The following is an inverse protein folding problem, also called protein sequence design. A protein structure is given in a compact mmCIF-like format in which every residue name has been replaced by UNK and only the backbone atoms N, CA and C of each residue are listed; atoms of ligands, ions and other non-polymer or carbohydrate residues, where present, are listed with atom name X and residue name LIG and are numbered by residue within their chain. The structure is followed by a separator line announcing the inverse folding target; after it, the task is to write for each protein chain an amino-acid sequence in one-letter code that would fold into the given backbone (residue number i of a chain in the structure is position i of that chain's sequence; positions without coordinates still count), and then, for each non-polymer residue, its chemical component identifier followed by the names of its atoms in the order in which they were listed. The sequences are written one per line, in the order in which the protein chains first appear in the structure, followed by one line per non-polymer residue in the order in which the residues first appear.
data_IF_390111711811
#
_entry.id   IF_390111711811
#
_cell.length_a   1.000
_cell.length_b   1.000
_cell.length_c   1.000
_cell.angle_alpha   90.00
_cell.angle_beta   90.00
_cell.angle_gamma   90.00
#
_symmetry.space_group_name_H-M   'P 1'
#
loop_
_entity.id
_entity.type
_entity.pdbx_description
1 polymer ?
#
# COMPACT_ATOMS: atom_id res chain seq x y z
N UNK A 1 0.39 -5.03 11.53
CA UNK A 1 -0.41 -4.35 10.15
C UNK A 1 0.34 -5.30 8.99
N UNK A 2 -0.98 -5.75 8.09
CA UNK A 2 -0.24 -6.14 6.97
C UNK A 2 -0.62 -4.79 6.08
N UNK A 3 0.28 -4.61 4.92
CA UNK A 3 0.35 -3.90 3.86
C UNK A 3 0.29 -4.85 2.73
N UNK A 4 -0.45 -4.70 1.81
CA UNK A 4 -0.70 -5.51 0.23
C UNK A 4 -0.43 -4.65 -1.14
N UNK A 5 0.32 -4.56 -1.62
CA UNK A 5 0.95 -3.67 -2.37
C UNK A 5 1.14 -4.29 -4.14
N UNK A 6 0.79 -4.05 -4.99
CA UNK A 6 1.13 -4.64 -6.55
C UNK A 6 2.26 -4.51 -6.64
N UNK A 7 3.50 -5.62 -7.18
CA UNK A 7 4.52 -5.57 -7.86
C UNK A 7 4.94 -4.72 -8.19
N UNK A 8 4.38 -4.03 -9.41
CA UNK A 8 4.93 -3.14 -10.13
C UNK A 8 3.11 -2.75 -10.11
N UNK A 9 4.15 -1.05 -10.62
CA UNK A 9 2.90 0.31 -10.58
C UNK A 9 3.25 0.59 -12.01
N UNK A 10 1.58 1.21 -12.80
CA UNK A 10 1.63 1.69 -14.46
C UNK A 10 3.02 2.82 -14.03
N UNK A 11 2.95 3.43 -13.16
CA UNK A 11 3.80 4.25 -12.93
C UNK A 11 4.82 3.85 -11.86
N UNK A 12 6.45 4.42 -12.59
CA UNK A 12 7.15 4.00 -11.54
C UNK A 12 7.36 4.74 -10.60
N UNK A 13 7.73 6.30 -10.96
CA UNK A 13 7.75 7.15 -9.65
C UNK A 13 6.88 7.16 -8.84
N UNK A 14 5.57 6.81 -8.99
CA UNK A 14 4.73 6.76 -7.76
C UNK A 14 5.07 5.66 -6.42
N UNK A 15 6.21 4.22 -7.02
CA UNK A 15 6.62 3.67 -6.45
C UNK A 15 7.65 4.33 -5.76
N UNK A 16 9.12 5.13 -6.27
CA UNK A 16 10.09 5.62 -5.97
C UNK A 16 9.73 6.70 -4.54
N UNK A 17 8.01 7.50 -4.84
CA UNK A 17 7.82 8.43 -3.82
C UNK A 17 7.24 7.58 -2.61
N UNK A 18 6.91 6.25 -2.83
CA UNK A 18 6.30 5.64 -1.96
C UNK A 18 7.46 4.85 -1.09
N UNK A 19 8.40 4.34 -1.55
CA UNK A 19 9.43 4.07 -1.11
C UNK A 19 10.08 3.98 0.32
N UNK A 20 9.95 5.52 0.22
CA UNK A 20 10.43 6.14 1.90
C UNK A 20 9.70 5.46 2.95
N UNK A 21 8.15 5.69 2.66
CA UNK A 21 7.27 5.66 3.54
C UNK A 21 7.27 3.99 3.75
N UNK A 22 7.59 3.33 2.72
CA UNK A 22 7.34 2.21 3.11
C UNK A 22 8.57 1.44 4.37
N UNK A 23 9.61 2.33 3.50
CA UNK A 23 10.77 1.89 5.20
C UNK A 23 10.40 2.32 5.81
N UNK A 24 9.79 3.16 6.79
CA UNK A 24 9.08 4.09 7.47
C UNK A 24 8.38 2.71 8.37
N UNK A 25 7.29 2.36 7.44
CA UNK A 25 6.57 1.40 8.12
C UNK A 25 6.70 -0.07 8.38
N UNK A 26 7.71 -0.81 7.39
CA UNK A 26 8.64 -1.66 8.23
C UNK A 26 9.12 -1.93 9.11
N UNK A 27 9.94 -0.09 9.25
CA UNK A 27 10.60 -0.07 10.89
C UNK A 27 10.11 -0.25 11.98
N UNK A 28 8.65 0.12 11.56
CA UNK A 28 7.56 0.24 12.54
C UNK A 28 6.80 -0.77 13.34
N UNK A 29 7.24 -2.17 12.38
CA UNK A 29 6.89 -3.34 12.22
C UNK A 29 5.56 -3.75 11.79
N UNK A 30 5.43 -2.92 10.75
CA UNK A 30 4.37 -3.26 9.73
C UNK A 30 4.82 -4.47 8.77
N UNK A 31 4.33 -5.48 8.36
CA UNK A 31 4.65 -6.39 7.18
C UNK A 31 3.89 -5.90 5.79
N UNK A 32 5.01 -6.27 5.22
CA UNK A 32 4.75 -5.36 3.46
C UNK A 32 4.89 -6.21 2.68
N UNK A 33 4.03 -7.36 1.83
CA UNK A 33 3.60 -7.85 0.93
C UNK A 33 3.42 -7.14 -0.73
N UNK A 34 4.36 -7.76 -1.65
CA UNK A 34 3.95 -7.45 -2.99
C UNK A 34 3.50 -8.65 -3.76
N UNK A 35 2.11 -8.49 -4.47
CA UNK A 35 1.66 -9.25 -5.11
C UNK A 35 1.84 -9.63 -6.72
N UNK A 36 2.35 -10.79 -7.15
CA UNK A 36 2.96 -10.73 -8.43
C UNK A 36 1.39 -10.68 -9.22
N UNK A 37 1.44 -10.55 -10.57
CA UNK A 37 0.32 -10.46 -11.53
C UNK A 37 0.43 -9.20 -12.39
N UNK A 38 -1.72 -8.90 -12.86
CA UNK A 38 -1.89 -8.41 -13.65
C UNK A 38 -1.93 -6.90 -12.86
N UNK A 39 -1.71 -5.37 -12.71
CA UNK A 39 -1.77 -4.44 -11.89
C UNK A 39 -2.93 -4.50 -11.06
N UNK A 40 -3.27 -4.90 -9.71
CA UNK A 40 -4.46 -4.71 -9.23
C UNK A 40 -4.37 -3.30 -8.71
N UNK A 41 -5.75 -2.64 -8.77
CA UNK A 41 -5.99 -1.58 -8.37
C UNK A 41 -7.24 -0.75 -7.47
N UNK A 42 -7.66 -2.38 -6.53
CA UNK A 42 -7.97 -2.36 -5.36
C UNK A 42 -7.85 -1.21 -3.96
N UNK A 43 -8.95 -0.51 -3.50
CA UNK A 43 -8.39 0.27 -2.36
C UNK A 43 -9.69 -0.43 -1.33
N UNK A 44 -8.91 -1.17 -0.41
CA UNK A 44 -9.31 -1.54 0.91
C UNK A 44 -8.72 -2.09 1.90
N UNK A 45 -9.12 -1.89 3.21
CA UNK A 45 -9.26 -1.88 4.48
C UNK A 45 -10.02 -3.00 5.52
N UNK A 46 -9.34 -3.41 6.05
CA UNK A 46 -10.25 -4.63 7.21
C UNK A 46 -9.42 -4.05 8.36
N UNK A 47 -10.30 -4.16 9.74
CA UNK A 47 -9.91 -4.29 10.95
C UNK A 47 -10.82 -5.12 11.77
N UNK A 48 -9.99 -6.05 12.94
CA UNK A 48 -10.20 -6.74 13.81
C UNK A 48 -11.40 -7.45 13.20
N UNK A 49 -11.91 -7.68 11.83
CA UNK A 49 -12.62 -8.84 11.07
C UNK A 49 -14.02 -7.77 11.43
N UNK A 50 -14.08 -6.82 11.73
CA UNK A 50 -15.60 -6.01 12.45
C UNK A 50 -15.89 -4.87 11.31
N UNK A 51 -14.80 -4.38 10.90
CA UNK A 51 -14.76 -3.12 10.13
C UNK A 51 -14.28 -3.17 8.66
N UNK A 52 -14.64 -2.89 7.91
CA UNK A 52 -14.27 -3.33 6.21
C UNK A 52 -14.50 -1.31 5.84
N UNK A 53 -13.37 -0.67 4.84
CA UNK A 53 -13.45 -0.26 3.97
C UNK A 53 -13.14 -0.54 2.42
N UNK A 54 -14.01 -0.11 1.40
CA UNK A 54 -13.56 -0.64 -0.02
C UNK A 54 -13.56 0.61 -0.73
N UNK A 55 -13.13 1.69 -1.80
CA UNK A 55 -13.29 2.59 -2.71
C UNK A 55 -12.20 3.05 -3.30
N UNK A 56 -12.31 4.45 -3.95
CA UNK A 56 -11.65 4.77 -4.88
C UNK A 56 -9.81 5.74 -4.40
N UNK A 57 -9.68 5.71 -2.88
CA UNK A 57 -8.81 6.36 -2.63
C UNK A 57 -7.33 5.62 -2.46
N UNK A 58 -6.80 6.30 -3.25
CA UNK A 58 -5.13 5.81 -2.58
C UNK A 58 -4.82 5.98 -1.38
N UNK A 59 -3.89 5.71 -0.37
CA UNK A 59 -3.16 5.84 0.97
C UNK A 59 -2.06 6.73 0.18
N UNK A 60 -2.12 7.95 -0.29
CA UNK A 60 -1.65 8.79 -0.55
C UNK A 60 -1.76 10.27 -0.62
N UNK A 61 -1.23 11.59 -0.55
CA UNK A 61 -1.26 12.84 0.18
C UNK A 61 -1.88 13.00 -0.71
N UNK A 62 -2.21 12.78 -2.34
CA UNK A 62 -3.04 13.12 -3.17
C UNK A 62 -4.31 13.28 -2.85
N UNK A 63 -4.45 11.47 -3.31
CA UNK A 63 -5.98 10.82 -2.70
C UNK A 63 -6.98 11.38 -1.72
N UNK A 64 -5.72 11.03 -0.48
CA UNK A 64 -6.67 11.77 0.39
C UNK A 64 -6.69 13.28 1.13
N UNK A 65 -5.90 14.08 -0.08
CA UNK A 65 -6.45 15.81 0.79
C UNK A 65 -6.91 16.40 -0.73
N UNK A 66 -6.39 15.71 -2.07
CA UNK A 66 -6.95 17.07 -2.79
C UNK A 66 -7.62 16.82 -4.16
N UNK A 67 -8.02 14.61 -4.56
CA UNK A 67 -8.65 13.99 -5.14
C UNK A 67 -10.23 14.65 -4.46
N UNK A 68 -11.31 14.30 -5.34
CA UNK A 68 -12.78 13.76 -5.41
C UNK A 68 -12.39 12.20 -5.27
N UNK A 69 -12.75 11.65 -3.79
CA UNK A 69 -12.37 10.32 -3.81
C UNK A 69 -14.07 9.43 -3.00
N UNK A 70 -14.38 8.75 -3.13
CA UNK A 70 -15.30 8.06 -2.87
C UNK A 70 -14.88 6.61 -1.49
N UNK A 71 -15.02 6.32 -0.57
CA UNK A 71 -15.21 5.14 0.30
C UNK A 71 -16.48 5.27 1.17
N UNK A 72 -16.60 3.83 0.74
CA UNK A 72 -17.34 3.02 1.93
C UNK A 72 -17.04 2.45 2.78
N UNK A 73 -17.68 2.57 4.08
CA UNK A 73 -17.11 1.75 5.55
C UNK A 73 -18.55 0.64 5.66
N UNK A 74 -17.70 -0.34 5.80
CA UNK A 74 -18.56 -1.42 6.46
C UNK A 74 -18.33 -2.03 7.63
N UNK A 75 -19.99 -1.91 8.70
CA UNK A 75 -19.76 -2.48 9.62
C UNK A 75 -20.59 -3.49 10.00
N UNK A 76 -19.45 -4.78 10.74
CA UNK A 76 -19.90 -6.05 11.00
C UNK A 76 -19.03 -7.45 10.16
N UNK A 77 -18.99 -8.23 10.85
CA UNK A 77 -18.42 -9.43 11.01
C UNK A 77 -18.66 -10.02 9.32
N UNK A 78 -19.34 -10.33 8.90
CA UNK A 78 -20.00 -11.23 7.73
C UNK A 78 -18.92 -10.44 6.09
N UNK A 79 -18.97 -9.27 6.05
CA UNK A 79 -18.30 -7.92 5.11
C UNK A 79 -16.53 -8.62 5.31
N UNK A 80 -17.00 -7.97 6.38
CA UNK A 80 -15.33 -8.10 6.77
C UNK A 80 -14.26 -9.41 6.72
N UNK A 81 -15.26 -10.24 7.01
CA UNK A 81 -14.69 -11.48 7.00
C UNK A 81 -14.42 -11.97 5.76
N UNK A 82 -15.32 -11.92 5.06
CA UNK A 82 -14.99 -11.83 2.87
C UNK A 82 -14.17 -11.12 2.79
N UNK A 83 -13.77 -10.30 3.34
CA UNK A 83 -12.90 -9.34 2.78
C UNK A 83 -11.45 -9.53 3.33
N UNK A 84 -11.37 -10.17 4.02
CA UNK A 84 -10.34 -10.67 5.27
C UNK A 84 -9.82 -11.91 4.53
N UNK A 85 -11.10 -12.65 3.94
CA UNK A 85 -10.55 -13.86 3.57
C UNK A 85 -9.82 -13.51 1.81
N UNK A 86 -10.14 -12.43 1.16
CA UNK A 86 -9.31 -12.33 -0.20
C UNK A 86 -8.29 -11.78 0.29
N UNK A 87 -7.79 -10.60 0.88
CA UNK A 87 -6.78 -10.13 1.41
C UNK A 87 -5.56 -11.47 1.77
N UNK A 88 -6.04 -12.49 2.32
CA UNK A 88 -5.36 -13.63 3.08
C UNK A 88 -5.07 -14.41 1.65
N UNK A 89 -5.23 -14.38 0.75
CA UNK A 89 -5.15 -15.33 -0.40
C UNK A 89 -4.44 -14.59 -1.37
N UNK A 90 -4.43 -12.91 -1.12
CA UNK A 90 -3.40 -11.78 -1.84
C UNK A 90 -2.10 -12.40 -1.16
N UNK A 91 -2.31 -12.19 0.41
CA UNK A 91 -1.07 -12.13 0.66
C UNK A 91 -0.47 -14.08 0.60
N UNK A 92 -0.74 -14.95 0.80
CA UNK A 92 -0.73 -16.82 0.56
C UNK A 92 0.21 -16.92 -1.12
N UNK A 93 -0.34 -15.48 -2.05
CA UNK A 93 0.94 -16.10 -2.88
C UNK A 93 1.66 -14.62 -3.23
N UNK A 94 1.91 -13.63 -2.69
CA UNK A 94 2.56 -12.64 -2.50
C UNK A 94 4.02 -12.86 -1.70
N UNK A 95 5.00 -11.79 -2.33
CA UNK A 95 6.53 -12.01 -1.63
C UNK A 95 6.69 -10.64 -0.99
N UNK A 96 7.13 -11.09 0.87
CA UNK A 96 7.32 -10.67 1.50
C UNK A 96 7.98 -9.48 1.12
N UNK A 97 8.14 -8.46 1.39
CA UNK A 97 9.05 -6.71 1.08
C UNK A 97 10.09 -6.92 2.41
N UNK A 98 11.36 -7.24 2.72
CA UNK A 98 11.95 -6.80 3.84
C UNK A 98 12.00 -5.52 4.36
N UNK A 99 12.34 -4.73 5.76
CA UNK A 99 13.18 -3.79 6.04
C UNK A 99 14.84 -3.93 5.38
N UNK A 100 15.61 -4.44 5.02
CA UNK A 100 17.14 -4.69 5.09
C UNK A 100 16.77 -4.22 3.15
N UNK A 101 15.75 -5.16 2.51
CA UNK A 101 15.51 -4.86 1.14
C UNK A 101 15.26 -3.39 1.06
N UNK A 102 14.33 -2.55 2.00
CA UNK A 102 14.13 -0.68 1.70
C UNK A 102 15.20 0.10 2.32
N UNK A 103 15.92 -0.49 2.72
CA UNK A 103 17.19 0.27 3.50
C UNK A 103 18.32 -0.16 2.93
N UNK A 104 18.96 -1.10 2.32
CA UNK A 104 19.76 -1.52 2.07
C UNK A 104 20.18 -0.48 0.00
N UNK A 105 19.34 0.11 -0.15
CA UNK A 105 19.37 0.23 -1.51
C UNK A 105 20.24 1.83 -1.72
N UNK A 106 21.25 1.70 -2.68
CA UNK A 106 22.20 2.82 -2.75
C UNK A 106 21.98 4.16 -2.28
N UNK A 107 22.55 5.60 -1.79
CA UNK A 107 22.65 6.47 -1.70
C UNK A 107 21.93 7.21 -2.92
N UNK A 108 22.00 6.95 -4.18
CA UNK A 108 21.44 7.85 -5.32
C UNK A 108 20.32 7.74 -5.31
N UNK A 109 19.91 6.34 -5.43
CA UNK A 109 18.47 6.02 -5.25
C UNK A 109 17.50 6.25 -4.21
N UNK A 110 18.41 5.98 -2.91
CA UNK A 110 17.81 6.66 -1.54
C UNK A 110 17.68 8.38 -1.98
N UNK A 111 18.33 9.35 -2.46
CA UNK A 111 17.83 10.47 -2.46
C UNK A 111 16.66 10.71 -4.15
N UNK A 112 16.93 10.29 -4.63
CA UNK A 112 15.74 9.81 -5.92
C UNK A 112 14.68 9.91 -5.53
N UNK A 113 14.22 8.60 -4.64
CA UNK A 113 13.68 8.44 -4.15
C UNK A 113 12.82 9.18 -2.79
N UNK A 114 13.76 10.12 -2.44
CA UNK A 114 12.89 11.10 -1.22
C UNK A 114 12.80 12.42 -2.06
N UNK A 115 13.37 12.54 -3.72
CA UNK A 115 12.93 13.90 -4.47
C UNK A 115 11.22 13.82 -4.76
N UNK A 116 11.00 12.31 -5.40
CA UNK A 116 9.93 12.03 -5.61
C UNK A 116 9.03 12.08 -4.52
N UNK A 117 9.19 11.70 -3.26
CA UNK A 117 8.43 11.95 -2.27
C UNK A 117 8.16 13.48 -1.65
N UNK A 118 8.90 14.10 -1.67
CA UNK A 118 8.43 15.74 -2.02
C UNK A 118 7.13 16.22 -2.87
N UNK A 119 7.55 15.37 -4.68
CA UNK A 119 6.62 16.12 -5.12
C UNK A 119 4.90 14.65 -5.21
N UNK A 120 5.38 14.17 -3.76
CA UNK A 120 3.95 13.24 -3.87
C UNK A 120 2.45 13.92 -3.82
N UNK A 121 2.09 14.92 -3.33
CA UNK A 121 1.39 15.57 -3.61
C UNK A 121 0.86 16.05 -4.89
N UNK A 122 1.77 16.23 -5.63
CA UNK A 122 1.09 16.07 -7.47
C UNK A 122 1.53 15.55 -7.72
N UNK A 123 2.18 14.26 -7.76
CA UNK A 123 1.98 12.59 -8.69
C UNK A 123 0.67 12.05 -8.51
#
# INVERSE_FOLDING_TARGET
VDIVLPETNNLPFCDWAATPQLEWLARAGCRIWKTKGPFDHSKMMTVDGMWAMVGSANWDDRSLRLNFEFNLECYGATFAGELDALIERKISTARPLSYEELSGRSMPVRIRDSLFRLASPYL
#
